data_IF_995843902261
#
_entry.id   IF_995843902261
#
_cell.length_a   1.000
_cell.length_b   1.000
_cell.length_c   1.000
_cell.angle_alpha   90.00
_cell.angle_beta   90.00
_cell.angle_gamma   90.00
#
_symmetry.space_group_name_H-M   'P 1'
#
loop_
_entity.id
_entity.type
_entity.pdbx_description
1 polymer ?
#
# COMPACT_ATOMS: atom_id res chain seq x y z
N UNK A 1 30.58 -19.08 0.41
CA UNK A 1 29.57 -18.66 -1.33
C UNK A 1 30.42 -18.02 -2.09
N UNK A 2 30.50 -18.65 -3.64
CA UNK A 2 31.10 -18.61 -4.76
C UNK A 2 31.50 -17.32 -5.06
N UNK A 3 32.55 -16.81 -5.01
CA UNK A 3 32.64 -15.56 -5.12
C UNK A 3 32.90 -15.47 -6.96
N UNK A 4 31.79 -14.11 -7.74
CA UNK A 4 31.81 -13.79 -9.24
C UNK A 4 32.31 -12.25 -9.60
N UNK A 5 33.21 -12.74 -10.60
CA UNK A 5 33.69 -10.96 -10.99
C UNK A 5 32.50 -10.68 -11.98
N UNK A 6 32.32 -9.26 -12.21
CA UNK A 6 31.47 -9.24 -13.18
C UNK A 6 32.17 -9.43 -14.34
N UNK A 7 31.42 -10.04 -15.96
CA UNK A 7 31.54 -9.67 -17.01
C UNK A 7 32.09 -8.38 -17.60
N UNK A 8 32.57 -7.79 -18.83
CA UNK A 8 32.76 -6.13 -19.32
C UNK A 8 31.32 -5.57 -19.44
N UNK A 9 30.38 -6.36 -20.12
CA UNK A 9 28.83 -5.64 -20.18
C UNK A 9 28.32 -5.29 -18.49
N UNK A 10 28.84 -6.32 -17.93
CA UNK A 10 28.48 -5.99 -16.43
C UNK A 10 29.01 -4.72 -15.72
N UNK A 11 30.33 -4.82 -16.25
CA UNK A 11 30.69 -3.69 -15.01
C UNK A 11 30.46 -2.12 -16.09
N UNK A 12 30.41 -2.35 -17.12
CA UNK A 12 30.05 -1.27 -17.70
C UNK A 12 28.72 -0.12 -17.43
N UNK A 13 27.88 -1.52 -17.00
CA UNK A 13 26.40 -1.16 -16.32
C UNK A 13 26.30 -0.97 -14.86
N UNK A 14 26.93 -1.77 -14.07
CA UNK A 14 27.69 -1.07 -12.73
C UNK A 14 28.44 0.32 -12.73
N UNK A 15 29.54 0.62 -13.19
CA UNK A 15 30.30 1.45 -13.57
C UNK A 15 29.07 2.84 -13.92
N UNK A 16 28.54 2.84 -14.76
CA UNK A 16 27.37 3.67 -14.87
C UNK A 16 26.88 4.20 -13.79
N UNK A 17 26.31 3.13 -12.64
CA UNK A 17 25.64 3.44 -11.74
C UNK A 17 26.67 4.11 -10.51
N UNK A 18 27.55 3.61 -10.36
CA UNK A 18 28.64 3.62 -9.91
C UNK A 18 30.24 3.94 -9.93
N UNK A 19 30.20 5.80 -10.68
CA UNK A 19 31.54 5.86 -11.29
C UNK A 19 32.38 6.02 -10.64
N UNK A 20 32.61 5.88 -9.11
CA UNK A 20 33.78 5.66 -8.59
C UNK A 20 34.01 4.46 -7.92
N UNK A 21 33.39 3.38 -8.72
CA UNK A 21 33.64 2.24 -7.82
C UNK A 21 35.33 1.66 -8.52
N UNK A 22 36.56 2.21 -9.48
CA UNK A 22 37.43 1.82 -9.44
C UNK A 22 37.97 1.27 -10.18
N UNK A 23 38.23 -0.24 -10.12
CA UNK A 23 38.73 -1.53 -11.18
C UNK A 23 37.40 -2.16 -10.70
N UNK A 24 37.37 -3.28 -11.86
CA UNK A 24 36.30 -4.01 -11.70
C UNK A 24 37.04 -5.06 -10.89
N UNK A 25 37.88 -5.35 -10.39
CA UNK A 25 38.67 -6.44 -9.37
C UNK A 25 38.05 -6.32 -8.21
N UNK A 26 38.47 -5.03 -7.83
CA UNK A 26 37.64 -4.37 -6.80
C UNK A 26 36.51 -4.28 -6.01
N UNK A 27 35.56 -4.51 -7.33
CA UNK A 27 34.17 -5.14 -6.76
C UNK A 27 33.48 -6.57 -7.43
N UNK A 28 33.09 -7.17 -6.56
CA UNK A 28 32.51 -8.51 -6.57
C UNK A 28 31.06 -8.98 -6.23
N UNK A 29 30.91 -10.20 -7.10
CA UNK A 29 29.03 -10.41 -6.57
C UNK A 29 29.75 -11.34 -5.44
N UNK A 30 29.21 -11.53 -4.44
CA UNK A 30 28.81 -12.57 -3.31
C UNK A 30 27.62 -13.09 -3.60
N UNK A 31 26.67 -12.70 -3.41
CA UNK A 31 25.36 -13.39 -3.44
C UNK A 31 24.65 -13.28 -5.22
N UNK A 32 23.82 -13.76 -5.44
CA UNK A 32 22.78 -13.72 -6.49
C UNK A 32 21.89 -12.73 -6.12
N UNK A 33 20.89 -12.32 -6.94
CA UNK A 33 19.64 -11.68 -7.15
C UNK A 33 18.72 -12.25 -5.97
N UNK A 34 18.25 -11.60 -5.10
CA UNK A 34 17.49 -11.55 -4.14
C UNK A 34 16.05 -11.09 -3.19
N UNK A 35 14.90 -10.78 -3.86
CA UNK A 35 13.59 -9.99 -3.50
C UNK A 35 13.71 -9.91 -2.23
N UNK A 36 13.95 -10.92 -1.24
CA UNK A 36 13.59 -10.64 0.28
C UNK A 36 13.99 -9.45 1.18
N UNK A 37 15.18 -9.32 0.86
CA UNK A 37 15.87 -8.19 1.49
C UNK A 37 16.99 -6.88 0.17
N UNK A 38 16.45 -5.45 0.77
CA UNK A 38 17.73 -4.72 0.39
C UNK A 38 18.75 -4.41 0.85
N UNK A 39 19.18 -2.97 0.89
CA UNK A 39 20.65 -2.81 0.93
C UNK A 39 20.27 -2.12 2.73
N UNK A 40 19.39 -1.29 2.99
CA UNK A 40 19.17 -1.48 4.32
C UNK A 40 19.42 -2.29 5.47
N UNK A 41 18.26 -3.47 4.93
CA UNK A 41 18.34 -4.50 5.56
C UNK A 41 19.43 -5.65 5.74
N UNK A 42 20.23 -5.44 4.84
CA UNK A 42 21.21 -5.90 4.80
C UNK A 42 22.46 -5.35 5.44
N UNK A 43 22.70 -4.34 5.31
CA UNK A 43 23.25 -3.22 6.53
C UNK A 43 22.81 -3.73 7.42
N UNK A 44 21.89 -3.49 7.89
CA UNK A 44 21.04 -3.97 9.75
C UNK A 44 21.30 -5.72 10.10
N UNK A 45 21.34 -6.16 9.54
CA UNK A 45 21.93 -7.72 9.43
C UNK A 45 20.90 -8.64 9.61
N UNK A 46 20.50 -8.09 8.38
CA UNK A 46 18.94 -9.01 7.96
C UNK A 46 18.19 -8.94 6.92
N UNK A 47 18.63 -10.23 6.40
CA UNK A 47 17.85 -11.33 4.93
C UNK A 47 16.51 -11.77 4.57
N UNK A 48 15.72 -11.37 5.98
CA UNK A 48 14.76 -11.83 5.81
C UNK A 48 13.54 -10.35 5.78
N UNK A 49 13.80 -9.74 5.81
CA UNK A 49 12.80 -8.61 5.79
C UNK A 49 13.76 -7.42 4.53
N UNK A 50 12.78 -6.79 4.02
CA UNK A 50 12.65 -5.03 3.35
C UNK A 50 12.72 -4.12 4.20
N UNK A 51 13.41 -3.45 4.05
CA UNK A 51 13.47 -2.17 5.11
C UNK A 51 13.53 -0.96 4.40
N UNK A 52 12.71 0.23 4.40
CA UNK A 52 12.74 1.39 3.91
C UNK A 52 13.36 2.09 4.18
N UNK A 53 14.58 3.12 3.63
CA UNK A 53 15.32 3.93 4.21
C UNK A 53 14.54 5.22 4.28
N UNK A 54 13.99 5.75 5.79
CA UNK A 54 13.82 6.92 5.52
C UNK A 54 14.23 7.85 5.19
N UNK A 55 13.49 8.74 4.36
CA UNK A 55 14.22 10.13 3.43
C UNK A 55 14.86 10.85 4.49
N UNK A 56 13.83 11.02 5.78
CA UNK A 56 14.83 12.14 6.60
C UNK A 56 15.99 11.33 7.50
N UNK A 57 17.31 12.80 7.60
CA UNK A 57 18.09 12.08 8.31
C UNK A 57 17.72 11.51 9.36
N UNK A 58 16.79 12.81 10.56
CA UNK A 58 16.65 11.91 11.92
C UNK A 58 16.12 10.81 11.97
N UNK A 59 15.00 10.46 11.20
CA UNK A 59 14.23 8.91 11.08
C UNK A 59 15.38 7.71 10.50
N UNK A 60 15.98 8.30 9.60
CA UNK A 60 16.93 7.37 9.21
C UNK A 60 18.22 7.05 10.28
N UNK A 61 18.44 7.84 11.15
CA UNK A 61 19.71 8.16 12.20
C UNK A 61 18.67 6.91 13.36
N UNK A 62 17.27 6.96 13.66
CA UNK A 62 16.93 6.53 14.32
C UNK A 62 16.35 5.19 14.05
N UNK A 63 15.93 4.41 12.90
CA UNK A 63 16.06 3.63 12.59
C UNK A 63 17.31 2.79 12.85
N UNK A 64 18.52 3.15 12.58
CA UNK A 64 19.50 2.50 12.39
C UNK A 64 20.19 2.17 14.41
N UNK A 65 19.47 3.32 14.98
CA UNK A 65 19.70 3.43 16.42
C UNK A 65 18.45 2.84 17.20
N UNK A 66 17.85 2.01 16.33
CA UNK A 66 16.91 0.80 17.26
C UNK A 66 17.21 -0.03 17.88
N UNK A 67 16.97 -0.30 19.01
CA UNK A 67 17.59 -1.67 19.79
C UNK A 67 17.11 -3.03 19.02
N UNK A 68 16.69 -2.67 18.17
CA UNK A 68 16.32 -3.96 17.23
C UNK A 68 17.87 -3.73 16.77
N UNK A 69 18.70 -3.20 16.25
CA UNK A 69 19.83 -3.49 15.84
C UNK A 69 20.89 -3.39 16.36
N UNK A 70 21.06 -3.28 17.70
CA UNK A 70 22.09 -2.92 18.58
C UNK A 70 22.89 -2.19 18.02
N UNK A 71 22.88 -1.13 17.61
CA UNK A 71 24.11 -0.41 16.67
C UNK A 71 24.31 0.59 17.40
N UNK A 72 25.41 1.77 17.75
CA UNK A 72 25.17 3.41 17.70
C UNK A 72 26.10 3.47 16.54
N UNK A 73 25.79 5.34 16.85
CA UNK A 73 27.23 5.82 16.31
C UNK A 73 28.13 5.77 16.75
N UNK A 74 29.31 6.15 15.50
CA UNK A 74 30.66 6.06 15.96
C UNK A 74 31.30 7.15 15.33
N UNK A 75 32.67 7.08 15.37
CA UNK A 75 33.67 7.77 14.08
C UNK A 75 34.02 6.96 12.67
N UNK A 76 34.17 7.66 11.90
CA UNK A 76 34.20 6.92 10.05
C UNK A 76 35.59 5.94 10.36
N UNK A 77 36.31 6.05 11.45
CA UNK A 77 37.26 4.79 11.70
C UNK A 77 36.61 4.28 12.37
N UNK A 78 36.29 3.59 13.07
CA UNK A 78 35.80 2.80 13.61
C UNK A 78 34.18 1.96 13.01
N UNK A 79 33.54 2.57 12.15
CA UNK A 79 32.30 1.99 11.60
C UNK A 79 32.21 0.76 10.96
N UNK A 80 31.18 -0.15 11.19
CA UNK A 80 31.34 -1.26 10.45
C UNK A 80 29.60 -0.89 9.39
N UNK A 81 29.19 0.14 9.46
CA UNK A 81 27.75 -0.03 8.88
C UNK A 81 27.95 1.72 8.15
N UNK A 82 27.61 1.83 7.35
CA UNK A 82 27.56 3.42 6.87
C UNK A 82 26.41 3.79 6.29
N UNK A 83 25.94 4.63 6.48
CA UNK A 83 24.31 5.21 6.08
C UNK A 83 24.52 5.98 5.05
N UNK A 84 23.52 6.36 3.36
CA UNK A 84 24.21 6.99 2.34
C UNK A 84 22.99 8.13 2.21
N UNK A 85 23.54 9.02 1.72
CA UNK A 85 22.97 10.32 1.79
C UNK A 85 23.13 11.10 0.37
N UNK A 86 21.84 11.44 -0.09
CA UNK A 86 22.14 12.44 -1.53
C UNK A 86 21.77 13.96 -0.96
N UNK A 87 23.41 14.33 -0.66
CA UNK A 87 23.51 16.08 -0.54
C UNK A 87 22.53 16.90 -1.32
N UNK A 88 21.81 16.85 -2.50
CA UNK A 88 21.54 17.46 -3.77
C UNK A 88 20.02 17.18 -3.59
N UNK A 89 19.25 16.29 -2.97
CA UNK A 89 17.98 15.99 -2.64
C UNK A 89 17.96 16.38 -1.14
N UNK A 90 18.80 15.95 -0.25
CA UNK A 90 18.93 15.80 1.17
C UNK A 90 17.98 14.55 1.67
N UNK A 91 18.41 13.66 0.73
CA UNK A 91 17.55 11.97 1.28
C UNK A 91 18.52 10.60 1.55
N UNK A 92 18.12 10.32 2.97
CA UNK A 92 19.01 9.26 3.12
C UNK A 92 18.14 8.16 1.85
N UNK A 93 19.40 7.29 1.46
CA UNK A 93 18.80 6.36 0.38
C UNK A 93 19.23 5.00 0.59
N UNK A 94 20.47 4.67 1.03
CA UNK A 94 21.37 3.26 0.96
C UNK A 94 21.87 3.17 2.31
N UNK A 95 22.35 1.92 2.48
CA UNK A 95 23.39 1.20 3.65
C UNK A 95 24.34 0.39 3.09
N UNK A 96 25.38 0.30 4.04
CA UNK A 96 26.04 -0.43 3.63
C UNK A 96 26.87 -1.76 4.96
N UNK A 97 27.75 -2.28 5.17
CA UNK A 97 28.52 -2.81 6.21
C UNK A 97 29.89 -3.72 5.84
N UNK A 98 30.58 -3.29 6.70
CA UNK A 98 31.77 -4.20 7.21
C UNK A 98 31.61 -5.52 7.00
N UNK A 99 31.90 -6.69 6.06
CA UNK A 99 31.77 -8.01 6.51
C UNK A 99 33.46 -8.48 6.57
N UNK A 100 33.58 -9.29 7.18
CA UNK A 100 34.98 -10.26 7.23
C UNK A 100 35.87 -9.72 6.03
N UNK A 101 37.13 -9.36 6.23
CA UNK A 101 38.33 -9.18 5.78
C UNK A 101 38.54 -7.80 5.19
N UNK A 102 37.83 -6.63 5.92
CA UNK A 102 37.77 -5.30 5.57
C UNK A 102 37.42 -4.93 4.43
N UNK A 103 36.48 -6.03 3.43
CA UNK A 103 35.43 -5.54 2.57
C UNK A 103 34.28 -4.78 2.99
N UNK A 104 33.57 -3.93 2.54
CA UNK A 104 32.56 -3.24 2.23
C UNK A 104 31.60 -3.87 1.69
N UNK A 105 30.14 -4.10 2.11
CA UNK A 105 29.21 -5.03 1.43
C UNK A 105 27.95 -4.09 1.11
N UNK A 106 27.01 -4.20 0.00
CA UNK A 106 25.80 -3.64 0.13
C UNK A 106 24.92 -4.49 -0.90
N UNK A 107 23.67 -4.34 -0.76
CA UNK A 107 22.91 -5.34 -1.59
C UNK A 107 22.26 -3.98 -2.46
N UNK A 108 22.42 -4.34 -3.80
CA UNK A 108 21.21 -3.48 -4.78
C UNK A 108 20.02 -3.77 -5.18
N UNK A 109 19.11 -3.02 -4.26
CA UNK A 109 17.53 -3.86 -4.09
C UNK A 109 17.46 -4.92 -4.16
N UNK A 110 17.01 -5.57 -5.12
CA UNK A 110 16.34 -6.82 -5.18
C UNK A 110 18.25 -7.76 -6.03
N UNK A 111 18.66 -6.77 -6.20
CA UNK A 111 19.91 -7.36 -7.20
C UNK A 111 20.71 -8.14 -6.34
N UNK A 112 22.07 -8.19 -6.81
CA UNK A 112 23.17 -8.84 -6.31
C UNK A 112 23.85 -7.87 -4.84
N UNK A 113 24.27 -8.93 -4.37
CA UNK A 113 25.01 -8.57 -3.01
C UNK A 113 26.30 -8.57 -3.52
N UNK A 114 26.95 -7.85 -3.46
CA UNK A 114 28.09 -7.24 -4.03
C UNK A 114 29.45 -7.14 -2.74
N UNK A 115 30.93 -6.91 -3.00
CA UNK A 115 31.56 -6.70 -1.92
C UNK A 115 32.09 -5.07 -2.66
N UNK A 116 32.48 -4.26 -2.36
CA UNK A 116 33.78 -3.08 -2.60
C UNK A 116 34.08 -2.52 -1.96
N UNK A 117 35.23 -1.46 -2.46
CA UNK A 117 35.88 -0.37 -1.52
C UNK A 117 35.02 0.43 -0.74
N UNK A 118 35.57 0.86 0.16
CA UNK A 118 34.15 2.00 1.27
C UNK A 118 33.98 2.90 0.60
N UNK A 119 34.41 3.62 -0.43
CA UNK A 119 34.23 4.66 -1.34
C UNK A 119 33.96 4.62 -2.23
N UNK A 120 33.92 2.99 -3.39
CA UNK A 120 33.53 2.95 -4.17
C UNK A 120 31.90 3.27 -4.54
N UNK A 121 31.14 3.46 -3.98
CA UNK A 121 29.58 3.81 -3.89
C UNK A 121 29.45 5.69 -3.77
N UNK A 122 30.50 5.98 -3.19
CA UNK A 122 30.64 7.21 -2.67
C UNK A 122 29.76 8.62 -4.02
N UNK A 123 29.64 9.54 -3.17
CA UNK A 123 29.36 11.05 -4.35
C UNK A 123 30.91 12.00 -4.45
N UNK A 124 31.95 11.71 -4.88
CA UNK A 124 32.93 12.15 -4.62
C UNK A 124 32.52 13.79 -5.41
N UNK A 125 31.99 13.68 -6.56
CA UNK A 125 31.54 14.96 -7.34
C UNK A 125 30.22 15.31 -7.96
N UNK A 126 30.02 16.25 -7.62
CA UNK A 126 28.37 16.91 -8.49
C UNK A 126 28.81 16.51 -9.98
N UNK A 127 29.86 16.21 -10.44
CA UNK A 127 29.58 15.62 -11.76
C UNK A 127 29.60 14.41 -12.11
N UNK A 128 29.67 13.32 -10.94
CA UNK A 128 29.94 11.95 -11.49
C UNK A 128 28.85 11.44 -9.90
N UNK A 129 27.76 11.44 -9.89
CA UNK A 129 26.78 10.70 -9.09
C UNK A 129 26.65 9.49 -9.21
N UNK A 130 27.10 9.09 -7.60
CA UNK A 130 26.55 6.92 -7.56
C UNK A 130 24.98 7.47 -7.41
N UNK A 131 24.01 6.09 -7.23
CA UNK A 131 23.38 5.66 -6.73
C UNK A 131 22.76 5.51 -5.64
N UNK A 132 24.20 5.96 -4.77
CA UNK A 132 23.97 5.52 -3.11
C UNK A 132 23.94 7.08 -2.56
N UNK A 133 24.49 7.79 -3.31
CA UNK A 133 25.02 9.35 -2.66
C UNK A 133 26.53 9.05 -1.46
N UNK A 134 26.62 10.15 -0.82
CA UNK A 134 27.64 10.32 0.15
C UNK A 134 27.50 9.02 1.29
N UNK A 135 28.19 8.75 2.17
CA UNK A 135 28.56 7.76 3.48
C UNK A 135 28.55 8.86 4.21
N UNK A 136 27.57 9.49 4.73
CA UNK A 136 27.37 10.58 6.22
C UNK A 136 26.69 10.12 7.32
N UNK A 137 26.37 8.99 7.49
CA UNK A 137 26.41 8.01 9.02
C UNK A 137 27.13 7.19 9.22
N UNK A 138 27.80 6.67 9.87
CA UNK A 138 28.56 5.67 10.92
C UNK A 138 28.01 5.28 11.95
N UNK A 139 28.12 4.11 12.23
CA UNK A 139 27.17 3.32 13.23
C UNK A 139 28.60 1.82 13.33
N UNK A 140 28.57 1.70 14.62
CA UNK A 140 28.89 0.10 15.48
C UNK A 140 28.31 -0.40 16.01
N UNK A 141 28.76 -1.82 16.63
CA UNK A 141 27.80 -2.76 17.47
C UNK A 141 28.20 -1.54 19.07
N UNK A 142 27.11 -1.65 19.86
CA UNK A 142 26.88 -1.03 21.21
C UNK A 142 27.11 -2.27 21.85
N UNK A 143 27.92 -2.42 22.31
CA UNK A 143 28.44 -3.59 23.66
C UNK A 143 27.45 -3.36 24.67
N UNK A 144 26.93 -2.43 24.95
CA UNK A 144 25.91 -2.12 26.30
C UNK A 144 24.60 -1.85 25.67
N UNK A 145 24.19 -2.41 24.26
CA UNK A 145 22.96 -2.76 24.23
C UNK A 145 22.51 -3.93 24.75
N UNK A 146 21.22 -4.18 25.93
CA UNK A 146 21.12 -4.96 26.53
C UNK A 146 20.49 -5.81 25.11
N UNK A 147 20.39 -7.26 25.74
CA UNK A 147 19.17 -7.97 24.91
C UNK A 147 18.37 -8.14 25.88
N UNK A 148 17.33 -7.20 24.85
CA UNK A 148 16.20 -6.46 25.17
C UNK A 148 15.08 -7.34 25.21
N UNK A 149 15.07 -8.56 26.42
CA UNK A 149 14.26 -9.30 25.95
C UNK A 149 13.10 -8.97 26.02
N UNK A 150 12.56 -8.09 25.86
CA UNK A 150 11.01 -7.86 24.97
C UNK A 150 11.21 -6.96 23.62
N UNK A 151 12.22 -7.50 22.75
CA UNK A 151 11.95 -6.59 21.33
C UNK A 151 10.60 -6.96 21.04
N UNK A 152 10.13 -5.78 20.21
CA UNK A 152 8.82 -5.97 19.73
C UNK A 152 8.92 -7.12 18.73
N UNK A 153 8.73 -8.36 18.86
CA UNK A 153 8.28 -9.50 18.26
C UNK A 153 7.68 -8.89 16.92
N UNK A 154 8.38 -9.59 15.40
CA UNK A 154 7.30 -9.09 14.41
C UNK A 154 5.61 -9.65 15.07
N UNK A 155 4.78 -8.73 14.36
CA UNK A 155 3.40 -8.77 15.14
C UNK A 155 3.17 -10.22 14.22
N UNK A 156 2.62 -10.53 15.47
CA UNK A 156 2.30 -11.78 15.47
C UNK A 156 1.50 -12.26 13.46
N UNK A 157 1.83 -13.53 13.19
CA UNK A 157 1.81 -13.89 12.02
C UNK A 157 0.59 -14.23 11.75
N UNK A 158 -0.22 -13.43 11.37
CA UNK A 158 -1.91 -13.62 10.85
C UNK A 158 -2.01 -14.97 10.81
N UNK A 159 -3.27 -15.32 11.65
CA UNK A 159 -3.41 -16.84 11.45
C UNK A 159 -4.67 -17.08 9.94
N UNK A 160 -4.38 -17.79 8.87
CA UNK A 160 -5.45 -17.86 8.01
C UNK A 160 -7.12 -17.63 8.25
N UNK A 161 -7.01 -18.43 9.49
CA UNK A 161 -8.84 -18.65 9.96
C UNK A 161 -8.80 -17.65 10.35
N UNK A 162 -8.17 -16.60 10.92
CA UNK A 162 -8.56 -14.74 11.19
C UNK A 162 -9.43 -13.92 10.10
N UNK A 163 -8.94 -14.22 9.08
CA UNK A 163 -9.22 -13.24 7.80
C UNK A 163 -10.37 -14.52 7.01
N UNK A 164 -10.67 -15.85 7.57
CA UNK A 164 -11.62 -16.70 6.40
C UNK A 164 -13.16 -16.10 6.14
N UNK A 165 -13.56 -14.86 7.06
CA UNK A 165 -14.77 -14.12 6.93
C UNK A 165 -14.37 -13.11 6.11
N UNK A 166 -13.24 -12.46 5.62
CA UNK A 166 -13.11 -11.49 5.15
C UNK A 166 -12.60 -11.99 3.75
N UNK A 167 -12.09 -13.18 3.65
CA UNK A 167 -11.73 -14.12 2.00
C UNK A 167 -12.70 -14.25 1.61
N UNK A 168 -13.74 -15.05 2.34
CA UNK A 168 -15.37 -15.56 1.79
C UNK A 168 -15.98 -14.29 1.33
N UNK A 169 -15.97 -13.47 2.21
CA UNK A 169 -16.62 -11.67 1.81
C UNK A 169 -16.11 -11.32 0.82
N UNK A 170 -14.56 -11.28 -0.01
CA UNK A 170 -14.17 -10.57 -0.79
C UNK A 170 -14.37 -11.59 -2.29
N UNK A 171 -14.36 -12.72 -2.08
CA UNK A 171 -14.87 -14.03 -2.94
C UNK A 171 -16.23 -13.64 -3.13
N UNK A 172 -16.85 -13.37 -2.70
CA UNK A 172 -18.38 -13.19 -3.15
C UNK A 172 -18.35 -11.46 -3.59
N UNK A 173 -17.78 -10.67 -3.66
CA UNK A 173 -17.72 -9.24 -4.74
C UNK A 173 -17.18 -10.02 -5.51
N UNK A 174 -15.98 -10.44 -5.93
CA UNK A 174 -15.24 -11.01 -6.72
C UNK A 174 -16.62 -11.47 -8.29
N UNK A 175 -17.22 -12.79 -7.22
CA UNK A 175 -18.20 -13.37 -7.90
C UNK A 175 -19.43 -12.42 -8.83
N UNK A 176 -19.59 -11.23 -7.94
CA UNK A 176 -20.88 -10.35 -8.48
C UNK A 176 -20.23 -9.25 -9.41
N UNK A 177 -19.20 -8.75 -9.21
CA UNK A 177 -18.21 -7.79 -9.89
C UNK A 177 -17.11 -8.43 -10.63
N UNK A 178 -17.42 -8.93 -11.86
CA UNK A 178 -15.86 -10.00 -12.10
C UNK A 178 -14.52 -8.82 -13.32
N UNK A 179 -15.69 -8.21 -13.73
CA UNK A 179 -14.63 -6.96 -14.41
C UNK A 179 -14.35 -6.20 -13.69
N UNK A 180 -14.67 -5.29 -12.62
CA UNK A 180 -13.96 -4.89 -11.28
C UNK A 180 -12.43 -5.56 -11.35
N UNK A 181 -12.76 -6.52 -10.71
CA UNK A 181 -11.58 -8.11 -10.59
C UNK A 181 -10.61 -8.00 -11.50
N UNK A 182 -11.09 -8.13 -13.20
CA UNK A 182 -10.37 -8.29 -13.99
C UNK A 182 -9.33 -7.00 -14.45
N UNK A 183 -10.49 -5.67 -14.31
CA UNK A 183 -9.39 -4.01 -14.52
C UNK A 183 -8.27 -4.18 -13.78
N UNK A 184 -8.65 -4.59 -12.19
CA UNK A 184 -7.37 -4.19 -10.99
C UNK A 184 -6.58 -5.39 -11.47
N UNK A 185 -6.62 -6.55 -11.59
CA UNK A 185 -5.51 -7.98 -11.88
C UNK A 185 -4.69 -7.36 -13.22
N UNK A 186 -5.18 -6.33 -13.89
CA UNK A 186 -4.83 -5.92 -15.16
C UNK A 186 -3.30 -4.59 -15.04
N UNK A 187 -4.23 -3.91 -14.26
CA UNK A 187 -3.17 -2.94 -13.76
C UNK A 187 -2.24 -3.27 -12.81
N UNK A 188 -2.81 -4.01 -12.03
CA UNK A 188 -2.10 -4.65 -11.02
C UNK A 188 -1.32 -5.32 -11.72
N UNK A 189 -0.55 -6.44 -12.60
CA UNK A 189 0.34 -7.33 -13.30
C UNK A 189 1.30 -5.88 -14.02
N UNK A 190 0.18 -4.94 -14.49
CA UNK A 190 1.05 -3.80 -15.40
C UNK A 190 1.99 -3.14 -14.25
N UNK A 191 2.03 -3.04 -13.03
CA UNK A 191 2.66 -2.31 -12.02
C UNK A 191 3.35 -2.98 -11.23
N UNK A 192 2.97 -4.31 -11.27
CA UNK A 192 3.79 -5.46 -10.86
C UNK A 192 5.43 -5.89 -11.38
N UNK A 193 5.06 -5.57 -12.55
CA UNK A 193 6.63 -5.37 -13.77
C UNK A 193 7.44 -4.56 -13.22
N UNK A 194 6.71 -3.37 -12.81
CA UNK A 194 7.63 -2.17 -12.93
C UNK A 194 8.82 -2.42 -11.91
N UNK A 195 8.49 -3.07 -10.37
CA UNK A 195 9.27 -3.27 -9.59
C UNK A 195 10.30 -4.64 -10.00
N UNK A 196 9.84 -5.57 -10.65
CA UNK A 196 10.27 -6.84 -11.69
C UNK A 196 11.11 -6.81 -12.40
N UNK A 197 11.41 -5.47 -13.74
CA UNK A 197 11.99 -5.46 -14.69
C UNK A 197 13.58 -4.90 -14.20
N UNK A 198 14.41 -5.09 -14.66
CA UNK A 198 16.14 -4.93 -14.19
C UNK A 198 16.20 -3.17 -13.72
N UNK A 199 15.15 -2.09 -14.34
CA UNK A 199 15.17 -0.81 -13.82
C UNK A 199 14.71 -0.56 -12.37
N UNK A 200 13.78 -1.60 -11.77
CA UNK A 200 13.48 -1.31 -10.43
C UNK A 200 14.03 -2.25 -9.69
N UNK A 201 15.22 -3.53 -10.13
CA UNK A 201 15.98 -4.24 -8.92
C UNK A 201 16.98 -3.42 -8.12
N UNK A 202 17.39 -2.38 -8.55
CA UNK A 202 17.89 -1.18 -8.07
C UNK A 202 17.52 -0.75 -6.94
N UNK A 203 16.40 -0.45 -7.11
CA UNK A 203 15.50 0.32 -5.81
C UNK A 203 16.07 -0.10 -4.07
N UNK A 204 16.22 0.61 -3.31
CA UNK A 204 16.13 0.52 -1.89
C UNK A 204 15.27 1.06 -1.53
N UNK A 205 14.08 1.48 -2.11
CA UNK A 205 12.50 2.27 -1.54
C UNK A 205 11.40 1.93 -2.18
N UNK A 206 10.67 1.39 -1.68
CA UNK A 206 9.29 1.05 -2.27
C UNK A 206 8.66 2.20 -2.26
N UNK A 207 8.67 3.24 -2.13
CA UNK A 207 8.61 4.64 -2.39
C UNK A 207 9.12 4.49 -4.16
N UNK A 208 10.31 4.32 -4.96
CA UNK A 208 10.30 4.10 -5.46
C UNK A 208 9.27 3.55 -7.21
N UNK A 209 8.51 2.81 -6.81
CA UNK A 209 7.55 2.08 -7.11
C UNK A 209 6.50 2.54 -7.26
N UNK A 210 6.16 3.90 -6.07
CA UNK A 210 4.86 4.23 -6.11
C UNK A 210 4.41 5.55 -6.71
N UNK A 211 4.85 5.32 -8.26
CA UNK A 211 4.43 6.41 -9.38
C UNK A 211 4.81 6.10 -10.91
N UNK A 212 4.14 6.61 -11.83
CA UNK A 212 4.14 6.23 -12.78
C UNK A 212 2.44 5.95 -13.83
N UNK A 213 2.47 6.21 -14.87
CA UNK A 213 1.52 5.30 -15.74
C UNK A 213 0.58 4.32 -14.86
N UNK A 214 1.16 2.84 -14.30
CA UNK A 214 0.20 1.74 -14.31
C UNK A 214 0.37 1.92 -12.15
N UNK A 215 0.74 2.38 -11.82
CA UNK A 215 0.73 2.84 -10.40
C UNK A 215 -0.82 3.72 -10.29
N UNK A 216 -0.86 4.91 -11.20
CA UNK A 216 -1.23 6.16 -11.29
C UNK A 216 -2.99 5.24 -11.99
N UNK A 217 -3.15 4.15 -12.68
CA UNK A 217 -4.03 3.41 -13.06
C UNK A 217 -4.54 2.90 -12.00
N UNK A 218 -3.92 2.48 -10.53
CA UNK A 218 -4.40 1.33 -9.35
C UNK A 218 -4.56 2.90 -8.81
N UNK A 219 -4.57 3.73 -8.51
CA UNK A 219 -4.56 4.81 -7.48
C UNK A 219 -5.91 5.95 -7.95
N UNK A 220 -5.98 5.62 -9.56
CA UNK A 220 -7.52 6.06 -10.13
C UNK A 220 -8.83 5.46 -10.11
N UNK A 221 -8.45 3.78 -9.51
CA UNK A 221 -9.33 3.06 -9.34
C UNK A 221 -10.15 3.63 -7.25
N UNK A 222 -9.17 4.12 -6.93
CA UNK A 222 -9.61 4.94 -5.19
C UNK A 222 -10.21 3.69 -4.64
N UNK A 223 -10.38 3.91 -3.19
CA UNK A 223 -10.97 3.36 -1.94
C UNK A 223 -11.62 2.10 -2.49
N UNK A 224 -12.23 1.56 -3.86
CA UNK A 224 -12.83 0.52 -3.97
C UNK A 224 -11.91 -0.59 -4.05
N UNK A 225 -11.09 -0.38 -4.52
CA UNK A 225 -9.96 -1.67 -4.74
C UNK A 225 -9.08 -2.12 -3.28
N UNK A 226 -9.48 -1.31 -2.45
CA UNK A 226 -8.49 -1.68 -0.71
C UNK A 226 -8.61 -3.83 -0.33
N UNK A 227 -9.80 -4.39 -0.61
CA UNK A 227 -9.94 -5.32 -0.14
C UNK A 227 -9.08 -6.51 -1.27
N UNK A 228 -8.75 -5.76 -2.74
CA UNK A 228 -8.27 -6.43 -3.48
C UNK A 228 -6.49 -6.88 -3.12
N UNK A 229 -6.31 -5.19 -3.04
CA UNK A 229 -4.94 -4.69 -2.53
C UNK A 229 -4.29 -5.69 -1.02
N UNK A 230 -5.39 -5.33 -0.06
CA UNK A 230 -4.96 -6.26 1.03
C UNK A 230 -5.23 -7.77 0.90
N UNK A 231 -5.74 -8.56 -0.06
CA UNK A 231 -5.75 -10.00 -0.51
C UNK A 231 -4.38 -9.90 -0.97
N UNK A 232 -3.95 -9.06 -1.79
CA UNK A 232 -2.54 -9.14 -2.40
C UNK A 232 -1.52 -9.37 -1.62
N UNK A 233 -1.61 -8.19 -0.55
CA UNK A 233 -0.84 -8.38 0.73
C UNK A 233 -0.79 -9.69 0.94
N UNK A 234 -1.99 -10.63 1.65
CA UNK A 234 -1.87 -11.10 2.66
C UNK A 234 -1.83 -12.55 2.43
N UNK A 235 -1.62 -12.87 1.02
CA UNK A 235 -2.10 -14.39 0.38
C UNK A 235 -0.54 -14.34 -0.64
N UNK A 236 -0.39 -12.98 -1.14
CA UNK A 236 0.86 -12.89 -1.80
C UNK A 236 2.25 -12.89 -1.44
N UNK A 237 1.89 -11.85 0.17
CA UNK A 237 3.25 -11.28 0.56
C UNK A 237 3.80 -10.33 -0.45
N UNK A 238 3.08 -9.57 -1.25
CA UNK A 238 3.39 -8.67 -1.84
C UNK A 238 3.77 -7.30 -0.81
N UNK A 239 4.86 -7.33 -0.40
CA UNK A 239 5.99 -5.79 0.42
C UNK A 239 5.46 -4.86 -0.32
N UNK A 240 5.15 -4.43 -1.34
CA UNK A 240 5.36 -2.98 -1.81
C UNK A 240 3.80 -2.42 -2.10
N UNK A 241 2.91 -3.47 -2.06
CA UNK A 241 1.62 -3.00 -1.90
C UNK A 241 1.17 -2.07 -0.76
N UNK A 242 1.99 -2.39 0.30
CA UNK A 242 1.69 -1.12 1.45
C UNK A 242 1.56 0.16 1.33
N UNK A 243 2.27 0.21 0.49
CA UNK A 243 2.34 1.43 0.08
C UNK A 243 1.07 2.08 -0.95
N UNK A 244 0.82 1.13 -1.66
CA UNK A 244 -0.86 1.23 -2.48
C UNK A 244 -1.74 1.10 -1.07
N UNK A 245 -1.55 0.40 -0.86
CA UNK A 245 -2.74 0.84 0.53
C UNK A 245 -2.74 1.74 1.54
N UNK A 246 -1.83 2.67 2.03
CA UNK A 246 -1.68 3.60 2.23
C UNK A 246 -2.17 4.89 1.55
N UNK A 247 -2.43 4.88 0.35
CA UNK A 247 -2.36 5.89 -0.78
C UNK A 247 -3.59 5.93 -1.08
N UNK A 248 -4.59 4.44 -0.59
CA UNK A 248 -5.62 4.63 -1.26
C UNK A 248 -7.07 4.42 -0.02
N UNK A 249 -5.93 4.26 1.15
CA UNK A 249 -6.70 4.43 2.27
C UNK A 249 -7.35 5.99 2.93
N UNK A 250 -8.59 5.78 3.23
CA UNK A 250 -9.12 7.25 3.59
C UNK A 250 -9.28 7.94 5.14
N UNK A 251 -9.18 6.52 5.63
CA UNK A 251 -9.70 6.74 7.46
C UNK A 251 -8.47 6.61 8.13
N UNK A 252 -7.81 8.14 8.57
CA UNK A 252 -6.36 8.36 9.17
C UNK A 252 -5.98 7.18 9.89
N UNK A 253 -7.18 6.73 11.27
CA UNK A 253 -6.71 5.82 12.17
C UNK A 253 -7.17 4.09 11.32
N UNK A 254 -6.66 4.58 10.39
CA UNK A 254 -6.68 2.53 9.52
C UNK A 254 -5.11 3.18 8.42
N UNK A 255 -4.57 4.24 8.51
CA UNK A 255 -3.66 4.14 7.94
C UNK A 255 -2.16 3.83 9.05
N UNK A 256 -0.98 2.89 8.12
CA UNK A 256 -0.03 3.13 9.16
C UNK A 256 0.66 4.48 8.94
N UNK A 257 0.91 4.67 10.45
CA UNK A 257 1.74 5.87 10.95
C UNK A 257 3.04 5.72 10.36
N UNK A 258 4.24 6.83 9.85
CA UNK A 258 5.05 6.83 9.50
C UNK A 258 5.83 7.56 10.91
N UNK A 259 5.23 7.52 12.21
CA UNK A 259 5.32 8.08 13.28
C UNK A 259 6.17 7.02 14.62
N UNK A 260 5.83 5.89 13.77
CA UNK A 260 6.16 4.80 14.69
C UNK A 260 7.08 4.10 13.81
N UNK A 261 8.29 4.93 13.60
CA UNK A 261 9.84 4.25 12.85
C UNK A 261 10.27 3.07 13.44
N UNK A 262 9.87 2.02 14.33
CA UNK A 262 10.24 0.67 14.82
C UNK A 262 9.56 -0.07 13.91
N UNK A 263 8.41 0.22 13.47
CA UNK A 263 7.33 -0.20 12.42
C UNK A 263 7.06 0.00 10.85
N UNK A 264 7.01 1.07 10.67
CA UNK A 264 7.22 1.92 9.80
C UNK A 264 7.75 1.44 8.76
N UNK A 265 9.56 1.31 8.72
CA UNK A 265 10.36 1.19 7.82
C UNK A 265 10.41 -0.16 7.17
N UNK A 266 9.33 -1.35 8.16
CA UNK A 266 10.09 -2.60 7.89
C UNK A 266 8.65 -3.05 7.06
N UNK A 267 8.48 -3.55 5.62
CA UNK A 267 7.44 -3.57 4.72
C UNK A 267 6.83 -5.13 5.22
N UNK A 268 7.78 -5.98 6.12
CA UNK A 268 7.29 -7.60 6.62
C UNK A 268 6.05 -6.89 7.73
N UNK A 269 6.51 -6.17 8.37
CA UNK A 269 5.84 -5.63 9.57
C UNK A 269 4.51 -5.33 9.21
N UNK A 270 4.67 -4.19 8.22
CA UNK A 270 3.74 -3.53 7.80
C UNK A 270 2.50 -4.31 7.12
N UNK A 271 2.66 -5.61 6.36
CA UNK A 271 2.08 -6.28 6.00
C UNK A 271 0.74 -6.93 7.20
N UNK A 272 1.23 -7.39 8.24
CA UNK A 272 0.45 -7.93 9.41
C UNK A 272 -0.55 -6.84 9.69
N UNK A 273 0.39 -5.85 10.19
CA UNK A 273 -0.52 -4.29 10.39
C UNK A 273 -1.58 -4.04 9.54
N UNK A 274 -1.12 -3.96 8.29
CA UNK A 274 -2.32 -3.35 7.37
C UNK A 274 -3.52 -4.40 7.43
N UNK A 275 -3.50 -5.16 7.38
CA UNK A 275 -4.36 -6.93 7.30
C UNK A 275 -4.94 -6.50 8.66
N UNK A 276 -3.99 -6.48 10.17
CA UNK A 276 -5.04 -5.96 11.16
C UNK A 276 -5.61 -4.58 11.12
N UNK A 277 -5.94 -3.64 10.56
CA UNK A 277 -6.43 -2.57 10.52
C UNK A 277 -7.50 -2.82 9.73
N UNK A 278 -7.40 -3.73 8.34
CA UNK A 278 -8.71 -3.69 7.66
C UNK A 278 -9.40 -4.32 8.21
N UNK A 279 -9.20 -5.73 8.28
CA UNK A 279 -9.74 -6.52 9.38
C UNK A 279 -10.70 -5.68 10.52
N UNK A 280 -9.69 -4.94 11.58
CA UNK A 280 -10.46 -4.25 12.70
C UNK A 280 -11.95 -3.33 11.65
N UNK A 281 -11.32 -2.91 10.59
CA UNK A 281 -12.27 -2.06 10.07
C UNK A 281 -13.64 -2.76 9.16
N UNK A 282 -13.25 -3.98 8.37
CA UNK A 282 -13.89 -4.82 8.54
C UNK A 282 -15.58 -5.60 9.42
N UNK A 283 -14.53 -5.57 10.82
CA UNK A 283 -15.35 -6.14 11.96
C UNK A 283 -16.50 -5.03 12.05
N UNK A 284 -15.76 -3.74 12.32
CA UNK A 284 -16.45 -2.39 12.84
C UNK A 284 -17.59 -2.29 11.69
N UNK A 285 -17.75 -2.27 10.33
CA UNK A 285 -18.52 -2.15 9.64
C UNK A 285 -19.76 -3.40 9.72
N UNK A 286 -19.39 -5.02 9.79
CA UNK A 286 -20.35 -5.64 9.79
C UNK A 286 -21.29 -5.40 10.89
N UNK A 287 -20.62 -5.09 11.85
CA UNK A 287 -21.45 -4.71 13.35
C UNK A 287 -22.09 -3.74 13.23
N UNK A 288 -21.56 -1.91 12.87
CA UNK A 288 -22.65 -1.41 12.39
C UNK A 288 -24.21 -1.37 11.32
N UNK A 289 -23.32 -2.45 10.12
CA UNK A 289 -24.29 -3.11 9.16
C UNK A 289 -25.58 -4.00 9.96
N UNK A 290 -25.34 -5.01 10.84
CA UNK A 290 -26.05 -5.74 11.49
C UNK A 290 -27.14 -4.49 12.41
N UNK A 291 -26.07 -3.99 13.12
CA UNK A 291 -27.39 -3.16 13.85
C UNK A 291 -28.48 -2.06 13.34
N UNK A 292 -27.31 -1.47 11.85
CA UNK A 292 -28.61 -1.00 10.85
C UNK A 292 -29.71 -1.58 10.27
N UNK A 293 -29.39 -3.12 10.10
CA UNK A 293 -30.31 -4.02 9.88
C UNK A 293 -31.57 -4.03 10.31
N UNK A 294 -31.07 -4.09 11.99
CA UNK A 294 -32.12 -4.13 13.15
C UNK A 294 -33.05 -2.65 12.92
N UNK A 295 -32.19 -1.56 13.36
CA UNK A 295 -33.17 -0.25 12.93
C UNK A 295 -34.05 -0.24 11.33
N UNK A 296 -33.44 -0.84 10.37
CA UNK A 296 -34.50 -0.99 9.39
C UNK A 296 -35.96 -2.03 9.47
N UNK A 297 -35.79 -2.99 9.89
CA UNK A 297 -36.72 -3.61 10.59
C UNK A 297 -37.67 -3.33 11.30
N UNK A 298 -37.48 -2.05 12.09
CA UNK A 298 -38.25 -1.65 13.46
C UNK A 298 -38.91 -0.09 11.82
N UNK A 299 -38.45 0.25 11.34
CA UNK A 299 -38.75 1.35 10.33
C UNK A 299 -39.68 0.89 8.99
N UNK A 300 -39.46 -0.54 8.60
CA UNK A 300 -40.18 -1.44 7.75
C UNK A 300 -42.12 -0.72 7.87
N UNK A 301 -42.58 -0.45 8.64
CA UNK A 301 -43.68 -0.09 8.88
C UNK A 301 -43.88 1.58 8.58
N UNK A 302 -42.47 2.26 8.31
CA UNK A 302 -42.51 3.76 7.99
C UNK A 302 -42.82 4.09 6.19
N UNK A 303 -43.71 5.18 6.14
CA UNK A 303 -43.90 5.67 4.88
C UNK A 303 -42.83 6.78 4.82
N UNK A 304 -41.87 6.92 5.15
CA UNK A 304 -40.88 7.71 5.06
C UNK A 304 -39.37 7.45 4.96
N UNK A 305 -38.81 7.63 4.24
CA UNK A 305 -36.74 7.33 3.45
C UNK A 305 -36.20 7.47 5.21
N UNK A 306 -37.12 8.59 5.48
CA UNK A 306 -35.50 9.51 6.86
C UNK A 306 -35.83 8.29 7.92
N UNK A 307 -36.76 7.38 7.93
CA UNK A 307 -36.67 6.32 8.82
C UNK A 307 -35.78 5.19 8.84
N UNK A 308 -35.52 5.36 7.83
CA UNK A 308 -34.46 3.67 7.29
C UNK A 308 -33.24 4.53 7.22
N UNK A 309 -32.94 6.03 7.37
CA UNK A 309 -31.84 6.27 7.19
C UNK A 309 -31.24 8.00 7.88
N UNK A 310 -32.01 7.70 9.46
CA UNK A 310 -31.76 8.62 10.59
C UNK A 310 -30.81 8.35 11.66
N UNK A 311 -30.96 7.01 11.57
CA UNK A 311 -30.35 6.03 13.25
C UNK A 311 -29.20 6.23 13.10
N UNK A 312 -28.80 6.41 14.59
CA UNK A 312 -27.05 6.30 15.31
C UNK A 312 -26.44 5.44 14.37
N UNK A 313 -26.73 4.35 14.19
CA UNK A 313 -25.80 3.21 13.16
C UNK A 313 -25.95 2.75 12.23
N UNK A 314 -26.83 3.82 11.04
CA UNK A 314 -26.54 4.35 10.18
C UNK A 314 -25.75 5.18 9.57
N UNK A 315 -25.64 6.65 10.87
CA UNK A 315 -24.42 7.60 10.81
C UNK A 315 -23.00 6.61 11.35
N UNK A 316 -23.32 5.87 11.88
CA UNK A 316 -21.71 5.11 12.26
C UNK A 316 -21.31 4.63 11.06
N UNK A 317 -21.94 3.75 9.74
CA UNK A 317 -21.47 3.47 8.99
C UNK A 317 -21.24 4.88 7.54
N UNK A 318 -21.94 5.62 7.93
CA UNK A 318 -21.36 7.16 6.91
C UNK A 318 -20.21 7.72 7.59
N UNK A 319 -19.98 7.72 8.85
CA UNK A 319 -18.33 8.46 9.49
C UNK A 319 -17.33 7.18 9.28
N UNK A 320 -17.74 6.00 8.54
CA UNK A 320 -16.66 5.19 7.83
C UNK A 320 -16.13 5.60 6.92
N UNK A 321 -16.78 6.56 6.24
CA UNK A 321 -16.83 7.42 4.57
C UNK A 321 -16.34 5.81 3.62
N UNK A 322 -15.46 6.50 2.69
CA UNK A 322 -15.44 6.14 1.32
C UNK A 322 -14.12 4.61 1.70
N UNK A 323 -13.84 4.38 2.51
CA UNK A 323 -12.79 2.71 2.72
C UNK A 323 -14.02 1.60 2.82
N UNK A 324 -15.21 2.00 2.90
CA UNK A 324 -15.86 0.79 3.03
C UNK A 324 -17.01 0.52 1.69
N UNK A 325 -16.52 1.40 0.92
CA UNK A 325 -17.86 1.25 -0.30
C UNK A 325 -17.98 0.22 -0.70
N UNK A 326 -16.78 -1.03 -0.80
CA UNK A 326 -16.33 -2.07 -1.30
C UNK A 326 -17.50 -3.30 0.12
N UNK A 327 -17.28 -2.92 1.22
CA UNK A 327 -18.08 -3.38 1.91
C UNK A 327 -20.04 -3.92 1.97
N UNK A 328 -19.93 -2.29 1.51
CA UNK A 328 -21.60 -1.84 1.21
C UNK A 328 -21.93 -2.16 -0.40
N UNK A 329 -21.16 -2.16 -1.04
CA UNK A 329 -21.46 -3.40 -3.03
C UNK A 329 -21.39 -4.96 -2.62
N UNK A 330 -20.80 -5.37 -1.74
CA UNK A 330 -20.57 -6.69 -1.22
C UNK A 330 -22.50 -7.10 -0.14
N UNK A 331 -23.00 -6.29 0.31
CA UNK A 331 -23.71 -6.20 0.96
C UNK A 331 -25.22 -5.79 0.30
N UNK A 332 -24.64 -5.07 -0.61
CA UNK A 332 -26.56 -4.51 -1.89
C UNK A 332 -26.29 -5.43 -2.76
N UNK A 333 -25.18 -6.18 -3.07
CA UNK A 333 -25.50 -7.66 -4.10
C UNK A 333 -26.59 -8.29 -3.92
N UNK A 334 -26.48 -8.79 -2.39
CA UNK A 334 -27.18 -9.58 -1.86
C UNK A 334 -28.36 -9.33 -1.21
N UNK A 335 -28.81 -7.76 -1.02
CA UNK A 335 -29.94 -7.18 -0.78
C UNK A 335 -30.11 -5.93 -1.64
N UNK A 336 -30.47 -6.31 -2.57
CA UNK A 336 -30.94 -5.30 -3.90
C UNK A 336 -32.00 -4.37 -3.54
N UNK A 337 -32.84 -4.72 -2.44
CA UNK A 337 -34.10 -4.06 -2.12
C UNK A 337 -33.55 -3.59 -1.40
N UNK A 338 -32.77 -3.04 -0.49
CA UNK A 338 -31.95 -2.39 0.50
C UNK A 338 -32.16 -1.10 0.25
N UNK A 339 -31.85 -0.42 1.67
CA UNK A 339 -31.38 1.02 1.42
C UNK A 339 -29.91 1.40 1.64
N UNK A 340 -28.66 0.86 1.02
CA UNK A 340 -27.49 1.04 0.48
C UNK A 340 -27.17 1.86 -0.47
N UNK A 341 -27.90 2.04 -1.17
CA UNK A 341 -27.97 3.21 -2.06
C UNK A 341 -27.64 4.73 -1.76
N UNK A 342 -28.62 4.83 -0.57
CA UNK A 342 -29.33 5.85 0.13
C UNK A 342 -27.18 6.15 0.95
N UNK A 343 -26.81 5.17 1.37
CA UNK A 343 -25.63 4.92 2.76
C UNK A 343 -24.70 5.07 1.03
N UNK A 344 -24.77 4.69 0.05
CA UNK A 344 -23.37 5.13 -0.47
C UNK A 344 -23.67 6.45 -1.43
N UNK A 345 -24.47 6.96 -1.87
CA UNK A 345 -25.21 8.45 -2.12
C UNK A 345 -24.65 9.40 -1.00
N UNK A 346 -24.29 8.76 -0.33
CA UNK A 346 -24.24 10.33 1.39
C UNK A 346 -22.80 9.61 1.52
N UNK A 347 -21.98 8.81 1.42
CA UNK A 347 -20.79 8.52 1.29
C UNK A 347 -19.93 9.58 0.23
N UNK A 348 -21.00 9.26 -0.65
CA UNK A 348 -19.73 9.78 -1.54
C UNK A 348 -20.25 11.45 -2.16
N UNK A 349 -21.46 11.68 -1.76
CA UNK A 349 -21.81 13.29 -2.41
C UNK A 349 -21.92 13.99 -0.76
N UNK A 350 -21.87 13.27 0.47
CA UNK A 350 -22.48 13.92 1.42
C UNK A 350 -23.74 14.43 1.57
N UNK A 351 -24.51 14.05 0.62
CA UNK A 351 -26.20 14.39 0.72
C UNK A 351 -26.84 12.83 0.36
N UNK A 352 -27.81 13.16 1.22
CA UNK A 352 -28.94 11.85 1.03
C UNK A 352 -29.92 12.04 -0.21
N UNK A 353 -30.23 11.22 -1.10
CA UNK A 353 -31.77 11.46 -2.06
C UNK A 353 -32.97 11.59 -1.24
N UNK A 354 -32.94 10.69 -0.72
CA UNK A 354 -34.55 11.13 0.08
C UNK A 354 -35.46 10.91 -0.64
N UNK A 355 -35.22 9.99 -1.53
CA UNK A 355 -36.87 9.80 -2.24
C UNK A 355 -37.49 8.43 -1.81
N UNK A 356 -38.65 8.61 -1.31
CA UNK A 356 -39.78 7.41 -0.73
C UNK A 356 -40.04 6.31 -2.01
N UNK A 357 -40.35 6.85 -3.48
CA UNK A 357 -40.17 6.32 -4.28
C UNK A 357 -39.52 6.21 -5.70
N UNK A 358 -38.72 4.80 -5.64
CA UNK A 358 -37.37 4.81 -6.96
C UNK A 358 -37.33 3.15 -6.44
N UNK A 359 -37.29 2.86 -8.44
CA UNK A 359 -37.01 1.41 -8.61
C UNK A 359 -35.70 0.96 -8.36
N UNK A 360 -35.49 0.44 -7.00
CA UNK A 360 -34.80 0.14 -6.49
C UNK A 360 -33.65 -0.77 -7.26
N UNK A 361 -33.84 -1.37 -8.11
CA UNK A 361 -33.24 -2.18 -8.70
C UNK A 361 -32.60 -1.97 -10.15
N UNK A 362 -33.15 -1.01 -10.73
CA UNK A 362 -32.53 -0.11 -11.68
C UNK A 362 -31.54 1.05 -11.11
N UNK A 363 -31.67 1.05 -9.55
CA UNK A 363 -30.50 1.89 -8.98
C UNK A 363 -29.53 1.11 -8.73
N UNK A 364 -29.81 -0.51 -7.96
CA UNK A 364 -28.45 -0.87 -7.81
C UNK A 364 -27.30 -1.44 -9.40
N UNK A 365 -28.59 -1.61 -10.30
CA UNK A 365 -27.67 -2.11 -11.62
C UNK A 365 -26.93 -0.77 -11.90
N UNK A 366 -27.22 0.55 -11.56
CA UNK A 366 -26.78 1.72 -12.17
C UNK A 366 -25.25 1.89 -10.88
N UNK A 367 -25.27 2.09 -9.89
CA UNK A 367 -24.11 1.38 -9.02
C UNK A 367 -23.24 0.33 -9.04
N UNK A 368 -23.82 -0.94 -9.45
CA UNK A 368 -23.05 -1.93 -9.54
C UNK A 368 -22.41 -1.53 -10.89
N UNK A 369 -22.74 -1.21 -12.07
CA UNK A 369 -21.85 -0.76 -12.68
C UNK A 369 -20.92 0.55 -12.53
N UNK A 370 -21.31 1.33 -12.20
CA UNK A 370 -20.64 2.62 -11.58
C UNK A 370 -19.05 1.62 -10.68
N UNK A 371 -19.52 0.81 -9.91
CA UNK A 371 -18.05 0.02 -8.97
C UNK A 371 -17.56 -0.79 -10.07
N UNK A 372 -18.36 -1.27 -10.84
CA UNK A 372 -17.41 -1.91 -11.63
C UNK A 372 -16.34 -1.55 -12.82
N UNK A 373 -17.03 -0.60 -13.58
CA UNK A 373 -16.39 -0.07 -14.56
C UNK A 373 -15.90 1.31 -14.21
N UNK A 374 -15.57 1.52 -12.90
CA UNK A 374 -15.64 3.28 -12.34
C UNK A 374 -16.77 4.51 -13.27
N UNK A 375 -15.79 5.37 -12.78
CA UNK A 375 -16.01 6.94 -13.41
C UNK A 375 -15.80 8.01 -12.33
N UNK A 376 -15.53 9.11 -12.62
CA UNK A 376 -15.38 10.34 -11.38
C UNK A 376 -16.16 11.01 -11.00
N UNK A 377 -17.78 10.32 -11.49
CA UNK A 377 -18.82 10.85 -10.73
C UNK A 377 -19.23 9.58 -9.95
N UNK A 378 -20.48 9.35 -8.90
CA UNK A 378 -21.22 8.01 -8.64
C UNK A 378 -22.20 8.47 -9.56
N UNK A 379 -23.46 7.57 -9.73
CA UNK A 379 -24.57 7.62 -10.04
C UNK A 379 -25.30 8.65 -9.40
N UNK A 380 -25.94 9.81 -10.35
CA UNK A 380 -26.53 10.56 -9.81
C UNK A 380 -28.25 10.63 -10.24
N UNK A 381 -29.02 10.81 -9.20
CA UNK A 381 -30.70 10.73 -9.20
C UNK A 381 -30.59 12.14 -9.48
N UNK A 382 -31.39 12.64 -10.80
CA UNK A 382 -32.02 14.06 -10.74
C UNK A 382 -33.35 13.80 -11.16
N UNK A 383 -34.10 14.79 -10.26
CA UNK A 383 -35.31 14.77 -10.30
C UNK A 383 -35.85 15.61 -11.53
N UNK A 384 -36.15 15.68 -12.45
CA UNK A 384 -37.08 15.89 -13.50
C UNK A 384 -37.97 17.31 -12.96
N UNK A 385 -37.74 18.51 -13.11
CA UNK A 385 -38.72 19.77 -12.50
C UNK A 385 -39.92 19.69 -13.28
N UNK A 386 -40.12 19.07 -14.64
CA UNK A 386 -40.84 18.77 -15.19
C UNK A 386 -42.13 18.04 -15.20
N UNK A 387 -42.93 17.91 -14.45
CA UNK A 387 -44.13 17.12 -13.54
C UNK A 387 -44.17 15.59 -14.39
N UNK A 388 -43.23 14.95 -14.95
CA UNK A 388 -42.92 13.98 -15.31
C UNK A 388 -43.06 12.68 -14.42
N UNK A 389 -43.80 12.06 -14.12
CA UNK A 389 -43.31 10.53 -12.99
C UNK A 389 -41.93 9.95 -13.46
N UNK A 390 -41.19 10.35 -13.45
CA UNK A 390 -39.39 9.59 -14.17
C UNK A 390 -38.18 10.29 -12.65
N UNK A 391 -37.63 9.58 -12.64
CA UNK A 391 -36.21 10.18 -12.01
C UNK A 391 -35.09 9.86 -13.17
N UNK A 392 -34.44 10.45 -13.45
CA UNK A 392 -33.22 10.31 -14.33
C UNK A 392 -31.98 9.65 -13.45
N UNK A 393 -31.54 8.72 -13.73
CA UNK A 393 -30.05 8.26 -13.40
C UNK A 393 -28.91 8.33 -14.48
N UNK A 394 -28.34 9.38 -14.21
CA UNK A 394 -27.21 9.72 -14.87
C UNK A 394 -25.88 8.94 -14.41
N UNK A 395 -25.65 7.99 -15.41
CA UNK A 395 -24.28 7.17 -15.07
C UNK A 395 -23.17 7.86 -15.97
N UNK A 396 -22.18 8.32 -14.95
CA UNK A 396 -20.50 8.92 -15.31
C UNK A 396 -19.99 7.95 -15.63
N UNK A 397 -19.51 8.26 -17.33
CA UNK A 397 -18.52 7.04 -17.65
C UNK A 397 -18.49 7.89 -19.19
N UNK A 398 -17.25 6.95 -19.70
CA UNK A 398 -16.85 7.73 -21.31
C UNK A 398 -17.87 7.59 -22.23
N UNK A 399 -18.69 6.89 -22.50
CA UNK A 399 -20.20 7.28 -22.91
C UNK A 399 -21.22 7.77 -21.82
N UNK A 400 -21.75 8.92 -21.22
CA UNK A 400 -22.84 9.13 -20.76
C UNK A 400 -23.86 8.89 -20.78
N UNK A 401 -24.71 7.50 -20.57
CA UNK A 401 -25.41 7.06 -20.92
C UNK A 401 -26.64 7.34 -19.65
N UNK A 402 -27.53 8.15 -20.04
CA UNK A 402 -28.50 8.56 -19.26
C UNK A 402 -29.36 7.48 -19.20
N UNK A 403 -29.54 6.58 -18.07
CA UNK A 403 -30.56 5.61 -17.59
C UNK A 403 -31.44 6.17 -17.04
N UNK A 404 -32.73 6.26 -17.74
CA UNK A 404 -34.45 6.51 -17.16
C UNK A 404 -34.43 5.53 -16.10
N UNK A 405 -34.64 6.29 -15.03
CA UNK A 405 -35.58 5.00 -13.90
C UNK A 405 -36.71 5.62 -13.72
N UNK A 406 -38.09 4.64 -14.09
CA UNK A 406 -39.32 4.74 -13.78
C UNK A 406 -39.19 4.93 -12.39
N UNK A 407 -40.08 5.96 -11.98
CA UNK A 407 -40.70 5.71 -10.48
C UNK A 407 -41.79 4.59 -10.15
N UNK A 408 -41.18 4.02 -9.50
CA UNK A 408 -42.83 3.21 -9.24
C UNK A 408 -43.76 3.75 -8.60
N UNK A 409 -44.81 2.92 -9.89
CA UNK A 409 -46.15 3.07 -9.47
C UNK A 409 -46.95 2.65 -9.16
#
# INVERSE_FOLDING_TARGET
MAQEYYSEAEWNGFQSLFPNSGNRTGVMKLAGPDPRYNCIAWALGRTELWIDPPAEPAYFRALFLSPLFKLKECQADQALVDGFYKDDTGVCTHGSRLVQGNRWTSKLGQGFLISHPREALNDYSKQHRSLYGDNVFHFCPDPNAMDIVSMPSPPLALQQSQFLLLLTFMASIQMAFPRYWQHFDANWKSWALVYRQPGGITASSSSDFARGPAWDALISMGTRILPLVVEKIVKESELFACQLYNALQTAPDKKLSPQNNEHFYILNWQIVWIANLYRSQFDEFEKAAQAWRVDQQVAMYSSTAVSYVSGKNYQALVNMGKAIIPFIMGRYCQDQHGWWYELLNEIMTGAKYGLAIINKEALYQAWANWFEYGGDEPPRIESSASGAMFACVIQAGAHRQKVRIPLAT
#
